data_IF_609482663587
#
_entry.id   IF_609482663587
#
_cell.length_a   1.000
_cell.length_b   1.000
_cell.length_c   1.000
_cell.angle_alpha   90.00
_cell.angle_beta   90.00
_cell.angle_gamma   90.00
#
_symmetry.space_group_name_H-M   'P 1'
#
loop_
_entity.id
_entity.type
_entity.pdbx_description
1 polymer ?
#
# COMPACT_ATOMS: atom_id res chain seq x y z
N UNK A 1 5.72 33.65 16.39
CA UNK A 1 5.29 32.42 16.79
C UNK A 1 4.65 31.45 15.26
N UNK A 2 5.67 30.97 14.92
CA UNK A 2 5.10 30.00 13.90
C UNK A 2 4.15 28.77 14.59
N UNK A 3 3.04 28.27 14.45
CA UNK A 3 1.73 27.30 15.32
C UNK A 3 2.99 26.26 14.63
N UNK A 4 3.28 25.14 15.23
CA UNK A 4 3.36 23.67 14.31
C UNK A 4 2.30 23.55 14.04
N UNK A 5 2.44 23.38 12.66
CA UNK A 5 1.50 23.17 11.40
C UNK A 5 1.85 21.03 11.60
N UNK A 6 0.74 20.63 12.51
CA UNK A 6 0.90 19.21 13.05
C UNK A 6 0.72 19.23 11.54
N UNK A 7 1.28 18.14 10.43
CA UNK A 7 0.70 17.85 8.72
C UNK A 7 -0.36 16.94 8.99
N UNK A 8 -0.70 16.34 9.90
CA UNK A 8 -1.89 15.51 9.94
C UNK A 8 -3.19 16.01 9.91
N UNK A 9 -3.48 17.17 10.20
CA UNK A 9 -4.51 17.76 10.45
C UNK A 9 -5.26 18.41 8.77
N UNK A 10 -6.01 17.88 8.12
CA UNK A 10 -6.03 18.26 6.73
C UNK A 10 -6.26 20.24 6.66
N UNK A 11 -6.62 20.90 5.61
CA UNK A 11 -6.52 22.42 5.46
C UNK A 11 -7.90 22.34 5.06
N UNK A 12 -8.29 23.60 5.81
CA UNK A 12 -9.32 24.27 5.40
C UNK A 12 -10.74 23.81 6.10
N UNK A 13 -11.61 23.73 5.40
CA UNK A 13 -13.09 23.24 6.32
C UNK A 13 -13.48 22.25 6.14
N UNK A 14 -12.76 21.42 6.88
CA UNK A 14 -13.01 19.72 6.85
C UNK A 14 -14.00 19.40 8.27
N UNK A 15 -14.43 18.19 7.89
CA UNK A 15 -14.93 17.36 8.96
C UNK A 15 -14.21 16.55 9.49
N UNK A 16 -13.06 16.73 10.59
CA UNK A 16 -12.35 15.49 10.86
C UNK A 16 -13.17 14.45 11.87
N UNK A 17 -12.23 13.13 11.20
CA UNK A 17 -13.01 12.23 12.35
C UNK A 17 -12.69 12.14 13.54
N UNK A 18 -13.15 12.46 14.44
CA UNK A 18 -12.97 11.99 16.45
C UNK A 18 -12.68 10.59 16.25
N UNK A 19 -11.79 10.43 16.69
CA UNK A 19 -10.90 9.43 17.07
C UNK A 19 -9.97 9.49 17.91
N UNK A 20 -9.99 8.40 19.29
CA UNK A 20 -9.07 8.38 20.20
C UNK A 20 -8.21 7.11 19.63
N UNK A 21 -7.97 6.73 18.32
CA UNK A 21 -7.08 6.30 17.95
C UNK A 21 -5.88 7.37 17.44
N UNK A 22 -4.37 7.03 18.36
CA UNK A 22 -3.57 7.61 17.77
C UNK A 22 -2.48 6.78 17.01
N UNK A 23 -1.60 7.47 16.14
CA UNK A 23 -1.33 7.16 14.74
C UNK A 23 0.39 6.40 15.88
N UNK A 24 0.60 4.99 15.22
CA UNK A 24 2.03 4.70 16.31
C UNK A 24 1.50 4.21 17.48
N UNK A 25 0.09 4.17 17.87
CA UNK A 25 0.16 3.84 19.09
C UNK A 25 0.50 2.60 20.03
N UNK A 26 0.48 1.29 18.54
CA UNK A 26 1.03 -0.01 18.82
C UNK A 26 2.23 -0.11 17.99
N UNK A 27 3.15 1.05 18.09
CA UNK A 27 4.37 0.86 17.14
C UNK A 27 5.65 0.77 18.55
N UNK A 28 6.47 0.38 18.34
CA UNK A 28 7.96 -0.29 19.35
C UNK A 28 8.94 0.89 18.59
N UNK A 29 9.27 1.84 19.24
CA UNK A 29 10.41 2.73 19.07
C UNK A 29 11.17 2.17 19.50
N UNK A 30 12.44 1.41 18.76
CA UNK A 30 13.53 0.98 19.18
C UNK A 30 14.66 1.97 18.42
N UNK A 31 15.31 2.34 19.39
CA UNK A 31 16.62 2.96 19.42
C UNK A 31 17.41 2.55 18.89
N UNK A 32 18.47 1.82 18.06
CA UNK A 32 19.47 1.27 17.57
C UNK A 32 20.66 2.34 17.26
N UNK A 33 21.09 2.88 18.29
CA UNK A 33 22.11 3.74 18.04
C UNK A 33 21.64 5.09 17.30
N UNK A 34 22.35 5.45 16.09
CA UNK A 34 21.66 6.53 15.82
C UNK A 34 20.38 6.61 14.84
N UNK A 35 20.12 5.49 14.75
CA UNK A 35 18.35 5.30 14.34
C UNK A 35 17.30 5.19 14.87
N UNK A 36 16.39 5.80 14.85
CA UNK A 36 15.15 5.75 15.45
C UNK A 36 14.49 4.76 14.00
N UNK A 37 14.40 3.44 14.62
CA UNK A 37 13.20 2.63 14.23
C UNK A 37 11.61 2.27 14.84
N UNK A 38 10.74 2.90 14.14
CA UNK A 38 9.77 2.58 14.60
C UNK A 38 9.06 1.84 13.84
N UNK A 39 8.18 0.34 14.60
CA UNK A 39 8.09 -0.42 13.91
C UNK A 39 6.54 -0.86 14.99
N UNK A 40 5.96 -1.63 13.74
CA UNK A 40 4.65 -1.75 14.52
C UNK A 40 4.77 -3.43 14.48
N UNK A 41 4.93 -3.83 15.85
CA UNK A 41 5.10 -5.09 16.07
C UNK A 41 4.85 -6.48 15.96
N UNK A 42 3.51 -6.39 15.84
CA UNK A 42 2.66 -7.46 15.62
C UNK A 42 3.24 -7.89 13.84
N UNK A 43 3.00 -6.92 13.09
CA UNK A 43 2.94 -6.82 11.59
C UNK A 43 4.03 -7.31 11.32
N UNK A 44 4.95 -6.67 11.72
CA UNK A 44 6.41 -6.60 11.20
C UNK A 44 7.25 -8.12 11.79
N UNK A 45 6.99 -8.58 13.22
CA UNK A 45 6.88 -10.05 13.04
C UNK A 45 6.28 -11.31 12.39
N UNK A 46 5.34 -11.11 12.48
CA UNK A 46 4.31 -12.11 11.72
C UNK A 46 4.76 -12.42 10.64
N UNK A 47 4.82 -11.19 9.77
CA UNK A 47 5.37 -10.99 8.17
C UNK A 47 6.79 -11.37 7.93
N UNK A 48 7.63 -11.04 8.65
CA UNK A 48 9.32 -11.28 9.07
C UNK A 48 9.21 -13.09 9.41
N UNK A 49 8.92 -13.18 9.98
CA UNK A 49 8.90 -14.76 10.42
C UNK A 49 8.26 -15.49 9.36
N UNK A 50 6.86 -15.27 8.51
CA UNK A 50 6.53 -16.13 7.50
C UNK A 50 7.32 -15.88 6.45
N UNK A 51 7.94 -15.05 5.99
CA UNK A 51 9.00 -14.89 4.83
C UNK A 51 10.42 -16.05 5.15
N UNK A 52 10.29 -15.45 6.37
CA UNK A 52 11.73 -16.16 6.55
C UNK A 52 11.76 -18.25 6.60
N UNK A 53 10.35 -18.40 6.75
CA UNK A 53 9.87 -19.75 7.05
C UNK A 53 9.71 -20.24 5.60
N UNK A 54 9.25 -19.49 5.10
CA UNK A 54 8.58 -19.66 3.47
C UNK A 54 9.98 -20.00 2.71
N UNK A 55 10.77 -19.17 2.97
CA UNK A 55 12.04 -19.06 2.03
C UNK A 55 12.78 -20.69 2.12
N UNK A 56 13.14 -20.85 4.04
CA UNK A 56 13.67 -21.86 4.41
C UNK A 56 13.25 -23.36 3.90
N UNK A 57 12.01 -23.48 4.06
CA UNK A 57 11.13 -24.30 3.85
C UNK A 57 11.28 -24.79 1.94
N UNK A 58 11.24 -23.47 0.95
CA UNK A 58 11.47 -23.72 -0.44
C UNK A 58 12.42 -24.38 -0.81
N UNK A 59 13.24 -23.67 -0.14
CA UNK A 59 15.16 -24.31 0.08
C UNK A 59 15.07 -25.63 0.31
N UNK A 60 14.50 -26.01 1.33
CA UNK A 60 15.00 -26.91 1.79
C UNK A 60 14.16 -28.71 1.10
N UNK A 61 13.19 -28.55 0.49
CA UNK A 61 11.80 -28.72 -0.13
C UNK A 61 11.74 -29.12 -1.46
N UNK A 62 12.84 -28.33 -2.40
CA UNK A 62 12.89 -28.22 -3.47
C UNK A 62 11.85 -29.11 -4.59
N UNK A 63 12.49 -30.05 -4.38
CA UNK A 63 11.11 -31.21 -5.49
C UNK A 63 10.04 -31.38 -5.05
N UNK A 64 9.82 -31.15 -3.97
CA UNK A 64 8.32 -31.52 -3.37
C UNK A 64 7.42 -30.25 -3.92
N UNK A 65 8.04 -29.38 -4.16
CA UNK A 65 7.61 -28.03 -3.86
C UNK A 65 7.54 -27.19 -5.50
N UNK A 66 8.47 -27.98 -6.26
CA UNK A 66 8.27 -27.35 -8.14
C UNK A 66 6.49 -28.00 -8.56
N UNK A 67 6.66 -29.11 -8.06
CA UNK A 67 5.04 -29.81 -9.03
C UNK A 67 4.11 -29.00 -7.76
N UNK A 68 4.09 -28.72 -6.86
CA UNK A 68 3.03 -28.32 -5.60
C UNK A 68 2.55 -27.13 -6.16
N UNK A 69 3.85 -26.06 -6.44
CA UNK A 69 3.30 -24.87 -7.35
C UNK A 69 3.01 -24.84 -8.94
N UNK A 70 3.76 -25.57 -9.08
CA UNK A 70 3.08 -25.90 -10.70
C UNK A 70 1.69 -26.40 -10.76
N UNK A 71 1.04 -26.74 -9.78
CA UNK A 71 -0.46 -27.76 -9.97
C UNK A 71 -1.35 -26.59 -9.23
N UNK A 72 -0.24 -25.86 -8.41
CA UNK A 72 -1.09 -24.55 -7.62
C UNK A 72 -1.64 -23.83 -8.83
N UNK A 73 -0.61 -23.21 -9.59
CA UNK A 73 -0.75 -22.06 -10.47
C UNK A 73 -1.82 -22.59 -11.88
N UNK A 74 -1.72 -24.11 -11.92
CA UNK A 74 -2.80 -24.70 -13.17
C UNK A 74 -4.24 -24.19 -12.33
N UNK A 75 -3.86 -25.10 -11.53
CA UNK A 75 -5.62 -25.35 -10.69
C UNK A 75 -6.30 -23.75 -10.58
N UNK A 76 -5.29 -22.81 -9.76
CA UNK A 76 -5.67 -21.02 -9.74
C UNK A 76 -6.00 -20.77 -11.29
N UNK A 77 -5.00 -20.94 -12.78
CA UNK A 77 -5.70 -20.18 -13.38
C UNK A 77 -6.95 -21.19 -14.50
N UNK A 78 -7.32 -22.38 -14.03
CA UNK A 78 -8.01 -23.26 -14.80
C UNK A 78 -9.72 -22.79 -13.50
N UNK A 79 -9.54 -22.72 -12.70
CA UNK A 79 -10.31 -21.67 -11.42
C UNK A 79 -10.99 -20.63 -11.39
N UNK A 80 -9.69 -19.87 -10.87
CA UNK A 80 -9.71 -18.22 -10.89
C UNK A 80 -9.40 -17.47 -11.71
N UNK A 81 -9.51 -17.41 -13.05
CA UNK A 81 -8.84 -17.17 -14.35
C UNK A 81 -10.21 -15.81 -14.42
N UNK A 82 -11.52 -16.42 -14.17
CA UNK A 82 -12.76 -15.53 -14.75
C UNK A 82 -12.37 -14.19 -13.62
N UNK A 83 -12.09 -14.56 -12.11
CA UNK A 83 -12.11 -14.08 -11.27
C UNK A 83 -11.19 -12.88 -11.55
N UNK A 84 -9.97 -13.54 -12.01
CA UNK A 84 -8.70 -12.12 -11.74
C UNK A 84 -8.63 -11.22 -12.90
N UNK A 85 -9.42 -11.90 -14.45
CA UNK A 85 -10.19 -10.67 -14.95
C UNK A 85 -11.58 -9.80 -15.02
N UNK A 86 -12.06 -10.36 -14.01
CA UNK A 86 -13.19 -9.48 -13.92
C UNK A 86 -12.76 -8.34 -12.47
N UNK A 87 -11.79 -8.62 -11.59
CA UNK A 87 -11.31 -7.76 -10.52
C UNK A 87 -10.92 -7.08 -11.12
N UNK A 88 -10.01 -7.31 -12.02
CA UNK A 88 -8.84 -6.53 -13.42
C UNK A 88 -10.17 -5.17 -13.91
N UNK A 89 -11.05 -6.22 -14.47
CA UNK A 89 -12.03 -4.81 -14.91
C UNK A 89 -12.88 -4.00 -14.25
N UNK A 90 -13.36 -4.73 -13.02
CA UNK A 90 -13.60 -4.12 -11.68
C UNK A 90 -13.20 -2.76 -11.58
N UNK A 91 -11.65 -2.74 -11.12
CA UNK A 91 -10.95 -1.76 -10.97
C UNK A 91 -10.89 -0.58 -11.66
N UNK A 92 -10.74 -1.15 -13.27
CA UNK A 92 -10.94 -0.42 -14.41
C UNK A 92 -12.03 0.61 -14.31
N UNK A 93 -13.21 0.05 -14.06
CA UNK A 93 -14.55 0.46 -14.13
C UNK A 93 -15.08 1.66 -13.00
N UNK A 94 -14.08 1.13 -11.91
CA UNK A 94 -14.24 2.07 -10.69
C UNK A 94 -13.72 3.22 -10.69
N UNK A 95 -12.63 3.25 -11.20
CA UNK A 95 -10.75 4.38 -11.76
C UNK A 95 -11.68 5.17 -12.47
N UNK A 96 -12.17 4.70 -13.52
CA UNK A 96 -12.88 5.64 -15.06
C UNK A 96 -14.69 6.52 -13.68
N UNK A 97 -15.32 5.57 -13.24
CA UNK A 97 -16.25 5.62 -12.60
C UNK A 97 -16.13 7.22 -11.52
N UNK A 98 -15.28 7.01 -10.70
CA UNK A 98 -14.41 8.38 -10.20
C UNK A 98 -14.25 8.98 -10.89
N UNK A 99 -13.33 8.88 -11.60
CA UNK A 99 -12.69 10.25 -12.30
C UNK A 99 -13.42 10.79 -13.22
N UNK A 100 -14.94 10.65 -13.45
CA UNK A 100 -16.21 10.73 -14.19
C UNK A 100 -16.66 11.52 -13.28
N UNK A 101 -17.67 11.10 -12.00
CA UNK A 101 -17.88 11.41 -10.77
C UNK A 101 -17.83 12.22 -10.18
N UNK A 102 -18.65 13.25 -9.73
CA UNK A 102 -18.11 14.58 -8.99
C UNK A 102 -17.24 14.02 -7.89
N UNK A 103 -17.07 13.00 -7.00
CA UNK A 103 -15.99 12.40 -6.59
C UNK A 103 -14.35 12.60 -6.81
N UNK A 104 -14.32 12.85 -8.45
CA UNK A 104 -12.99 13.00 -9.01
C UNK A 104 -12.58 14.30 -8.43
N UNK A 105 -13.50 15.31 -8.05
CA UNK A 105 -13.55 16.67 -8.04
C UNK A 105 -12.95 16.71 -6.72
N UNK A 106 -12.89 15.57 -5.97
CA UNK A 106 -12.37 15.95 -4.37
C UNK A 106 -10.83 16.19 -4.53
N UNK A 107 -10.38 16.97 -3.59
CA UNK A 107 -8.64 16.94 -3.36
C UNK A 107 -8.32 16.35 -1.81
N UNK A 108 -7.21 15.70 -2.21
CA UNK A 108 -6.78 14.70 -1.23
C UNK A 108 -5.86 15.89 -0.67
N UNK A 109 -5.84 16.00 0.82
CA UNK A 109 -5.08 16.57 1.79
C UNK A 109 -6.19 17.98 2.07
N UNK A 110 -7.27 17.71 1.75
CA UNK A 110 -8.24 19.02 2.35
C UNK A 110 -8.91 20.18 1.32
N UNK A 111 -9.46 20.79 1.47
CA UNK A 111 -10.33 21.79 1.00
C UNK A 111 -9.72 22.67 -0.30
N UNK A 112 -8.33 22.92 0.53
CA UNK A 112 -7.26 23.96 0.53
C UNK A 112 -5.95 23.45 -0.23
N UNK A 113 -5.94 22.65 0.03
CA UNK A 113 -4.45 21.76 -0.39
C UNK A 113 -3.90 22.07 -1.87
N UNK A 114 -3.09 22.16 -2.03
CA UNK A 114 -2.06 22.39 -3.54
C UNK A 114 -0.99 21.84 -3.64
N UNK A 115 -1.14 21.09 -4.70
CA UNK A 115 -0.12 20.22 -5.13
C UNK A 115 1.10 20.22 -5.09
N UNK A 116 2.01 19.01 -4.17
CA UNK A 116 3.17 19.45 -3.94
C UNK A 116 4.64 19.50 -4.79
N UNK A 117 4.34 18.59 -5.95
CA UNK A 117 5.29 18.62 -6.96
C UNK A 117 4.28 19.50 -8.52
N UNK A 118 5.15 19.97 -8.69
CA UNK A 118 4.77 20.31 -10.60
C UNK A 118 3.79 19.12 -11.13
N UNK A 119 3.54 19.65 -12.44
CA UNK A 119 2.63 18.56 -13.04
C UNK A 119 3.89 17.74 -13.92
N UNK A 120 5.05 17.82 -14.34
CA UNK A 120 5.70 17.44 -15.18
C UNK A 120 6.93 16.15 -13.78
N UNK A 121 6.97 16.75 -13.02
CA UNK A 121 7.72 15.91 -11.51
C UNK A 121 6.53 14.41 -10.98
N UNK A 122 5.40 15.37 -11.24
CA UNK A 122 3.89 14.35 -10.49
C UNK A 122 4.62 13.49 -11.77
N UNK A 123 4.51 13.47 -13.10
CA UNK A 123 3.84 12.80 -14.27
C UNK A 123 5.16 11.64 -14.29
N UNK A 124 6.49 12.22 -13.80
CA UNK A 124 7.52 11.03 -13.85
C UNK A 124 7.93 10.53 -12.35
N UNK A 125 7.48 10.66 -11.83
CA UNK A 125 6.95 10.22 -10.50
C UNK A 125 6.08 8.56 -11.07
N UNK A 126 4.97 8.77 -11.46
CA UNK A 126 4.09 7.81 -11.40
C UNK A 126 4.87 6.86 -12.78
N UNK A 127 5.75 7.19 -13.85
CA UNK A 127 6.49 6.08 -14.93
C UNK A 127 7.50 5.73 -14.01
N UNK A 128 8.39 6.25 -13.22
CA UNK A 128 9.21 5.79 -12.25
C UNK A 128 8.42 4.51 -11.46
N UNK A 129 7.14 4.67 -11.20
CA UNK A 129 6.81 3.40 -10.00
C UNK A 129 6.37 2.26 -10.88
N UNK A 130 5.52 2.86 -11.79
CA UNK A 130 4.91 1.78 -12.93
C UNK A 130 5.76 1.05 -13.85
N UNK A 131 7.08 1.51 -14.17
CA UNK A 131 8.15 0.22 -14.89
C UNK A 131 8.99 -0.57 -14.04
N UNK A 132 8.94 -1.74 -14.08
CA UNK A 132 9.36 -2.89 -13.23
C UNK A 132 10.52 -3.41 -14.50
N UNK A 133 11.04 -4.22 -13.89
CA UNK A 133 11.92 -5.69 -14.64
C UNK A 133 10.68 -6.78 -15.23
N UNK A 134 9.73 -5.94 -15.98
CA UNK A 134 8.50 -7.26 -15.97
C UNK A 134 9.13 -8.45 -16.84
#
# INVERSE_FOLDING_TARGET
MAASKDPMVPDGDVNPINTDYKIGQDNIVLNLGPFGLDIHNRVFAVSGLTIVAFVLLTLMFQTQVEPMFGDLRGWLTSNLDWFFISAGNIFVLVCLGLAISPLGKVRLGGTLAKPDYGYLGWFSMLFAAGMGIG
#
